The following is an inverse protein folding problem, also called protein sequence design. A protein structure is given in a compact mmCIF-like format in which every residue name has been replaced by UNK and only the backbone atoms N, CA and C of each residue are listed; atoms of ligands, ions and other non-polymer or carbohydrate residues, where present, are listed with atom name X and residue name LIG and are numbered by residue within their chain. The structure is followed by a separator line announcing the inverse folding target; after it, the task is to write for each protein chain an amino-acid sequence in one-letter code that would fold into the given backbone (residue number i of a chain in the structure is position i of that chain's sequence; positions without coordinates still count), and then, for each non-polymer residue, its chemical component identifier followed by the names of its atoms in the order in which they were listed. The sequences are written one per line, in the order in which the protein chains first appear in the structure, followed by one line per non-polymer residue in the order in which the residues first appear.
data_IF_318386635129
#
_entry.id   IF_318386635129
#
_cell.length_a   1.000
_cell.length_b   1.000
_cell.length_c   1.000
_cell.angle_alpha   90.00
_cell.angle_beta   90.00
_cell.angle_gamma   90.00
#
_symmetry.space_group_name_H-M   'P 1'
#
loop_
_entity.id
_entity.type
_entity.pdbx_description
1 polymer ?
#
# COMPACT_ATOMS: atom_id res chain seq x y z
N UNK A 1 -14.06 13.50 -41.66
CA UNK A 1 -14.34 12.90 -40.35
C UNK A 1 -13.58 13.04 -39.03
N UNK A 2 -14.31 14.00 -38.40
CA UNK A 2 -13.75 14.37 -36.76
C UNK A 2 -13.36 13.51 -36.12
N UNK A 3 -12.28 12.70 -35.70
CA UNK A 3 -11.93 11.57 -34.60
C UNK A 3 -12.31 12.41 -33.34
N UNK A 4 -13.63 12.01 -32.67
CA UNK A 4 -14.35 12.96 -31.41
C UNK A 4 -12.67 12.23 -30.68
N UNK A 5 -11.88 13.43 -29.58
CA UNK A 5 -10.81 13.05 -29.26
C UNK A 5 -11.66 12.44 -27.65
N UNK A 6 -11.57 11.12 -27.73
CA UNK A 6 -11.88 10.82 -26.42
C UNK A 6 -11.98 11.36 -25.39
N UNK A 7 -12.71 11.32 -24.32
CA UNK A 7 -11.98 12.38 -22.72
C UNK A 7 -11.15 11.52 -22.31
N UNK A 8 -10.03 12.15 -21.48
CA UNK A 8 -9.31 10.70 -20.85
C UNK A 8 -10.52 10.70 -19.43
N UNK A 9 -10.07 9.40 -18.70
CA UNK A 9 -11.11 8.81 -17.79
C UNK A 9 -10.21 8.74 -16.43
N UNK A 10 -10.53 8.80 -15.62
CA UNK A 10 -9.79 8.34 -14.25
C UNK A 10 -11.08 7.60 -13.69
N UNK A 11 -10.31 6.51 -13.11
CA UNK A 11 -10.88 5.01 -12.35
C UNK A 11 -10.00 5.94 -10.68
N UNK A 12 -10.92 6.06 -9.61
CA UNK A 12 -10.43 6.42 -8.34
C UNK A 12 -10.92 4.91 -7.40
N UNK A 13 -10.02 3.97 -7.19
CA UNK A 13 -10.51 3.03 -6.64
C UNK A 13 -9.97 3.34 -4.55
N UNK A 14 -11.21 2.89 -4.09
CA UNK A 14 -11.22 3.51 -2.64
C UNK A 14 -10.43 2.68 -1.88
N UNK A 15 -9.68 2.67 -0.63
CA UNK A 15 -9.39 2.41 0.68
C UNK A 15 -10.33 1.10 1.13
N UNK A 16 -9.73 0.47 2.02
CA UNK A 16 -10.83 -0.22 3.23
C UNK A 16 -11.69 0.63 4.22
N UNK A 17 -13.29 0.12 4.37
CA UNK A 17 -13.89 0.80 4.71
C UNK A 17 -14.70 2.00 4.53
N UNK A 18 -14.69 2.32 2.71
CA UNK A 18 -14.96 3.44 1.82
C UNK A 18 -14.85 2.67 0.95
N UNK A 19 -15.68 2.02 0.51
CA UNK A 19 -16.07 1.05 -0.47
C UNK A 19 -17.04 1.11 -1.37
N UNK A 20 -18.17 1.54 -0.68
CA UNK A 20 -19.26 1.48 -1.63
C UNK A 20 -20.12 2.98 -1.76
N UNK A 21 -19.09 4.03 -1.14
CA UNK A 21 -19.84 5.29 -1.03
C UNK A 21 -18.28 6.32 -1.36
N UNK A 22 -18.16 7.16 -2.14
CA UNK A 22 -17.25 8.18 -2.10
C UNK A 22 -17.12 8.84 -0.84
N UNK A 23 -16.02 9.27 -0.05
CA UNK A 23 -15.73 10.20 0.86
C UNK A 23 -16.25 11.51 0.28
N UNK A 24 -16.46 12.12 1.19
CA UNK A 24 -16.83 13.93 1.06
C UNK A 24 -15.92 14.44 0.55
N UNK A 25 -15.66 15.32 -0.48
CA UNK A 25 -14.85 15.91 -0.85
C UNK A 25 -13.76 15.17 -1.87
N UNK A 26 -13.84 13.94 -1.77
CA UNK A 26 -12.19 13.19 -2.28
C UNK A 26 -12.50 13.42 -3.98
N UNK A 27 -13.61 12.96 -4.61
CA UNK A 27 -13.81 13.37 -5.51
C UNK A 27 -14.01 14.68 -6.33
N UNK A 28 -14.24 15.61 -5.15
CA UNK A 28 -13.47 16.85 -5.72
C UNK A 28 -11.85 17.07 -6.18
N UNK A 29 -11.54 16.58 -4.93
CA UNK A 29 -9.77 16.50 -5.25
C UNK A 29 -8.84 15.34 -6.47
N UNK A 30 -9.80 14.48 -6.15
CA UNK A 30 -9.20 13.92 -7.29
C UNK A 30 -9.66 14.68 -8.70
N UNK A 31 -10.83 15.03 -9.08
CA UNK A 31 -10.68 16.33 -10.22
C UNK A 31 -10.21 17.33 -10.30
N UNK A 32 -9.55 18.16 -9.17
CA UNK A 32 -8.65 18.87 -9.24
C UNK A 32 -7.26 18.44 -9.64
N UNK A 33 -6.93 17.39 -9.06
CA UNK A 33 -5.89 16.73 -9.93
C UNK A 33 -5.80 16.20 -11.49
N UNK A 34 -6.81 16.07 -11.82
CA UNK A 34 -7.21 15.85 -13.38
C UNK A 34 -8.14 16.19 -14.03
N UNK A 35 -7.83 18.20 -14.14
CA UNK A 35 -8.96 18.67 -14.49
C UNK A 35 -9.78 19.05 -15.77
N UNK A 36 -8.94 17.45 -16.55
CA UNK A 36 -9.66 17.42 -18.05
C UNK A 36 -9.81 16.04 -18.11
N UNK A 37 -10.23 15.30 -17.02
CA UNK A 37 -10.77 13.71 -17.04
C UNK A 37 -11.97 14.00 -16.46
N UNK A 38 -12.99 12.75 -16.83
CA UNK A 38 -14.13 12.27 -16.07
C UNK A 38 -12.94 11.53 -14.64
N UNK A 39 -14.23 11.71 -13.86
CA UNK A 39 -13.46 11.00 -12.63
C UNK A 39 -14.63 10.01 -12.46
N UNK A 40 -14.38 8.55 -11.94
CA UNK A 40 -15.07 7.90 -11.96
C UNK A 40 -14.95 7.15 -10.58
N UNK A 41 -15.75 6.83 -9.49
CA UNK A 41 -15.76 6.05 -8.39
C UNK A 41 -15.98 4.98 -8.57
N UNK A 42 -14.95 4.02 -8.60
CA UNK A 42 -15.25 2.50 -8.57
C UNK A 42 -15.54 1.69 -6.90
N UNK A 43 -16.75 1.70 -7.23
CA UNK A 43 -17.16 0.80 -5.28
C UNK A 43 -16.50 -0.40 -5.41
N UNK A 44 -16.48 -1.14 -5.21
CA UNK A 44 -16.20 -2.72 -4.32
C UNK A 44 -16.57 -3.29 -2.83
N UNK A 45 -16.94 -4.14 -2.93
CA UNK A 45 -17.08 -4.81 -1.67
C UNK A 45 -16.08 -5.40 -0.67
N UNK A 46 -15.68 -4.07 0.02
CA UNK A 46 -14.77 -4.51 1.22
C UNK A 46 -15.18 -3.57 2.56
N UNK A 47 -16.45 -3.35 2.70
CA UNK A 47 -16.47 -2.75 4.10
C UNK A 47 -17.06 -3.78 5.00
N UNK A 48 -15.86 -4.97 5.02
CA UNK A 48 -16.02 -5.93 6.08
C UNK A 48 -15.12 -5.42 7.29
N UNK A 49 -15.44 -5.14 8.39
CA UNK A 49 -14.68 -5.06 9.68
C UNK A 49 -13.49 -5.95 9.75
N UNK A 50 -13.50 -7.06 9.06
CA UNK A 50 -12.54 -8.52 9.39
C UNK A 50 -12.22 -7.98 8.15
N UNK A 51 -10.41 -7.47 8.27
CA UNK A 51 -9.30 -7.61 7.83
C UNK A 51 -8.73 -8.65 6.48
N UNK A 52 -8.67 -9.62 6.91
CA UNK A 52 -8.67 -10.85 5.74
C UNK A 52 -9.99 -11.37 4.94
N UNK A 53 -10.96 -10.74 5.32
CA UNK A 53 -12.68 -10.83 4.16
C UNK A 53 -12.02 -9.52 3.13
N UNK A 54 -11.26 -8.73 3.56
CA UNK A 54 -11.71 -7.53 3.15
C UNK A 54 -10.38 -8.14 1.80
N UNK A 55 -9.01 -7.98 2.39
CA UNK A 55 -8.14 -8.43 1.42
C UNK A 55 -8.67 -9.37 0.20
N UNK A 56 -9.89 -10.80 0.67
CA UNK A 56 -10.03 -11.68 -0.02
C UNK A 56 -10.98 -10.86 -1.33
N UNK A 57 -11.85 -9.99 -0.70
CA UNK A 57 -12.95 -9.10 -1.30
C UNK A 57 -11.82 -8.39 -2.28
N UNK A 58 -10.52 -7.64 -2.32
CA UNK A 58 -9.88 -6.66 -3.34
C UNK A 58 -9.35 -7.57 -4.19
N UNK A 59 -8.56 -8.80 -3.63
CA UNK A 59 -8.51 -9.99 -4.51
C UNK A 59 -9.40 -10.23 -5.68
N UNK A 60 -10.37 -10.51 -5.28
CA UNK A 60 -11.95 -10.76 -6.31
C UNK A 60 -11.91 -10.10 -7.20
N UNK A 61 -11.92 -8.39 -6.51
CA UNK A 61 -12.91 -7.16 -7.16
C UNK A 61 -11.42 -7.10 -8.33
N UNK A 62 -9.74 -7.46 -8.23
CA UNK A 62 -9.30 -7.32 -9.11
C UNK A 62 -9.38 -7.46 -10.03
N UNK A 63 -9.94 -9.12 -10.23
CA UNK A 63 -10.37 -10.10 -11.27
C UNK A 63 -11.33 -9.08 -12.27
N UNK A 64 -12.68 -8.47 -10.98
CA UNK A 64 -13.38 -7.94 -12.19
C UNK A 64 -13.41 -6.44 -13.26
N UNK A 65 -12.45 -5.63 -12.19
CA UNK A 65 -11.88 -5.02 -12.75
C UNK A 65 -11.18 -4.86 -13.84
N UNK A 66 -10.16 -5.71 -13.76
CA UNK A 66 -9.43 -6.49 -15.03
C UNK A 66 -10.04 -6.98 -16.39
N UNK A 67 -11.18 -7.33 -15.96
CA UNK A 67 -12.05 -7.79 -16.97
C UNK A 67 -12.47 -6.25 -17.34
N UNK A 68 -13.35 -5.65 -16.96
CA UNK A 68 -13.93 -4.78 -17.25
C UNK A 68 -12.66 -3.64 -18.34
N UNK A 69 -11.60 -3.47 -17.61
CA UNK A 69 -10.67 -2.93 -18.65
C UNK A 69 -10.08 -3.19 -19.92
N UNK A 70 -10.33 -5.02 -19.72
CA UNK A 70 -9.65 -5.68 -20.97
C UNK A 70 -10.83 -5.53 -21.60
N UNK A 71 -12.18 -5.40 -21.69
CA UNK A 71 -13.45 -5.37 -22.69
C UNK A 71 -13.48 -4.31 -22.82
N UNK A 72 -12.91 -3.08 -22.32
CA UNK A 72 -13.14 -1.16 -22.92
C UNK A 72 -12.22 -1.27 -24.34
N UNK A 73 -12.88 -0.54 -25.24
CA UNK A 73 -12.47 -0.23 -26.74
C UNK A 73 -10.77 0.41 -26.37
N UNK A 74 -9.79 -0.05 -26.96
CA UNK A 74 -8.17 0.36 -26.81
C UNK A 74 -8.05 1.81 -26.84
N UNK A 75 -8.62 2.65 -27.78
CA UNK A 75 -8.91 4.01 -27.36
C UNK A 75 -9.39 4.28 -26.02
N UNK A 76 -10.01 3.93 -25.68
CA UNK A 76 -10.94 4.33 -23.92
C UNK A 76 -9.87 3.93 -23.00
N UNK A 77 -9.08 2.29 -23.35
CA UNK A 77 -8.23 1.85 -22.24
C UNK A 77 -7.10 2.66 -22.08
N UNK A 78 -6.61 3.08 -23.32
CA UNK A 78 -5.14 3.71 -23.54
C UNK A 78 -5.32 5.46 -23.00
N UNK A 79 -6.68 6.17 -22.50
CA UNK A 79 -7.01 6.85 -21.94
C UNK A 79 -7.24 6.94 -20.86
N UNK A 80 -7.45 6.02 -19.74
CA UNK A 80 -7.67 5.44 -18.84
C UNK A 80 -6.58 5.46 -17.60
N UNK A 81 -6.95 6.36 -16.74
CA UNK A 81 -5.77 6.51 -15.32
C UNK A 81 -6.69 5.88 -14.07
N UNK A 82 -5.76 5.03 -13.56
CA UNK A 82 -5.93 4.31 -12.51
C UNK A 82 -5.54 4.58 -11.50
N UNK A 83 -6.13 5.36 -10.18
CA UNK A 83 -6.16 5.59 -8.81
C UNK A 83 -6.74 4.87 -7.62
N UNK A 84 -5.55 4.28 -7.08
CA UNK A 84 -5.85 3.28 -6.03
C UNK A 84 -5.53 3.61 -4.88
N UNK A 85 -6.20 3.95 -4.00
CA UNK A 85 -5.78 4.43 -2.21
C UNK A 85 -5.98 2.62 -1.68
N UNK A 86 -5.00 2.65 -0.57
CA UNK A 86 -5.15 1.71 0.07
C UNK A 86 -5.23 -0.28 0.15
N UNK A 87 -5.87 -0.71 -0.05
CA UNK A 87 -7.06 -1.75 -0.43
C UNK A 87 -7.20 -1.68 -2.18
N UNK A 88 -7.93 -0.30 -2.59
CA UNK A 88 -7.57 -0.06 -3.87
C UNK A 88 -6.44 0.10 -4.42
N UNK A 89 -5.19 0.62 -3.70
CA UNK A 89 -3.74 0.17 -4.24
C UNK A 89 -3.63 -1.23 -4.54
N UNK A 90 -3.86 -2.00 -3.40
CA UNK A 90 -3.52 -3.69 -4.01
C UNK A 90 -4.37 -3.81 -4.99
N UNK A 91 -5.99 -3.64 -5.57
CA UNK A 91 -6.87 -3.80 -6.84
C UNK A 91 -5.93 -2.97 -7.61
N UNK A 92 -5.70 -2.34 -7.54
CA UNK A 92 -4.69 -1.48 -8.68
C UNK A 92 -3.94 -2.54 -9.52
N UNK A 93 -2.91 -2.43 -8.35
CA UNK A 93 -1.70 -2.95 -8.81
C UNK A 93 -1.84 -5.15 -9.24
N UNK A 94 -2.69 -5.69 -8.79
CA UNK A 94 -3.01 -6.46 -9.48
C UNK A 94 -4.00 -6.37 -10.87
N UNK A 95 -4.52 -5.64 -10.98
CA UNK A 95 -5.47 -5.02 -12.25
C UNK A 95 -4.41 -4.99 -13.71
N UNK A 96 -3.36 -4.10 -12.93
CA UNK A 96 -2.27 -4.06 -14.00
C UNK A 96 -1.30 -5.01 -14.56
N UNK A 97 -1.34 -6.18 -13.30
CA UNK A 97 -0.41 -7.48 -12.90
C UNK A 97 -0.99 -8.01 -14.40
N UNK A 98 -2.54 -8.48 -14.32
CA UNK A 98 -3.21 -8.93 -15.05
C UNK A 98 -3.41 -8.53 -16.71
N UNK A 99 -3.44 -7.25 -16.83
CA UNK A 99 -3.62 -6.45 -18.08
C UNK A 99 -2.31 -7.06 -18.37
N UNK A 100 -0.83 -6.97 -17.73
CA UNK A 100 0.53 -6.87 -18.62
C UNK A 100 0.12 -8.48 -18.97
N UNK A 101 -0.26 -9.50 -18.27
CA UNK A 101 -0.28 -10.77 -18.93
C UNK A 101 -1.05 -10.75 -19.95
N UNK A 102 -1.48 -10.09 -20.44
CA UNK A 102 -2.31 -9.83 -21.39
C UNK A 102 -1.82 -9.08 -22.44
N UNK A 103 -0.88 -8.41 -22.20
CA UNK A 103 0.11 -7.39 -22.92
C UNK A 103 -1.27 -6.39 -23.59
N UNK A 104 -1.90 -5.69 -22.00
CA UNK A 104 -3.02 -4.81 -22.46
C UNK A 104 -1.73 -3.70 -21.71
N UNK A 105 -2.26 -2.30 -21.58
CA UNK A 105 -2.15 -1.23 -21.10
C UNK A 105 -3.19 -0.26 -21.22
N UNK A 106 -3.28 0.20 -20.16
CA UNK A 106 -3.28 2.00 -19.81
C UNK A 106 -2.69 3.31 -19.85
N UNK A 107 -3.46 4.32 -19.48
CA UNK A 107 -2.24 5.24 -20.12
C UNK A 107 -1.02 5.36 -18.65
N UNK A 108 -2.01 5.06 -17.08
CA UNK A 108 -1.64 5.25 -16.80
C UNK A 108 -1.68 4.71 -15.14
N UNK A 109 -1.12 4.50 -13.86
CA UNK A 109 -1.51 4.46 -12.61
C UNK A 109 -0.65 5.04 -11.18
N UNK A 110 -1.57 5.50 -10.28
CA UNK A 110 -0.92 6.25 -9.27
C UNK A 110 -1.43 4.90 -8.18
N UNK A 111 -0.80 4.67 -7.52
CA UNK A 111 -0.79 3.88 -6.18
C UNK A 111 -0.77 4.88 -5.05
N UNK A 112 -1.47 5.13 -3.96
CA UNK A 112 -1.32 5.67 -3.31
C UNK A 112 -1.43 5.24 -1.83
N UNK A 113 0.24 4.84 -0.93
CA UNK A 113 -0.09 4.11 0.86
C UNK A 113 -0.53 2.58 0.35
N UNK A 114 -0.68 1.86 -1.26
CA UNK A 114 -0.89 0.67 -1.20
C UNK A 114 -0.50 -0.25 -0.67
N UNK A 115 -2.04 -1.04 -0.10
CA UNK A 115 -1.41 -2.14 0.88
C UNK A 115 -1.86 -3.52 0.38
N UNK A 116 -0.66 -3.75 -0.43
CA UNK A 116 -0.19 -4.97 -1.00
C UNK A 116 1.14 -5.50 -0.06
N UNK A 117 1.84 -6.67 -0.22
CA UNK A 117 2.92 -6.60 0.73
C UNK A 117 4.19 -6.27 -0.80
N UNK A 118 5.23 -5.56 0.07
CA UNK A 118 6.26 -5.36 -1.11
C UNK A 118 7.31 -5.96 -1.83
N UNK A 119 6.99 -6.82 -0.88
CA UNK A 119 7.24 -8.72 -2.11
C UNK A 119 6.43 -9.80 -2.82
N UNK A 120 5.12 -8.68 -3.18
CA UNK A 120 3.93 -8.83 -3.80
C UNK A 120 4.67 -9.27 -5.25
N UNK A 121 4.80 -10.50 -6.27
CA UNK A 121 5.35 -10.99 -7.53
C UNK A 121 4.55 -10.35 -8.83
N UNK A 122 2.86 -9.58 -8.06
CA UNK A 122 2.73 -8.69 -9.22
C UNK A 122 3.21 -7.25 -9.51
N UNK A 123 3.92 -6.62 -8.43
CA UNK A 123 4.43 -5.58 -8.58
C UNK A 123 5.42 -5.46 -9.40
N UNK A 124 6.26 -6.55 -9.70
CA UNK A 124 7.21 -6.39 -10.86
C UNK A 124 6.65 -6.45 -12.52
N UNK A 125 5.49 -6.75 -12.44
CA UNK A 125 4.26 -6.70 -14.13
C UNK A 125 3.82 -5.01 -13.94
N UNK A 126 3.29 -4.72 -12.95
CA UNK A 126 2.35 -3.70 -13.01
C UNK A 126 3.04 -2.50 -14.07
N UNK A 127 4.65 -2.50 -14.35
CA UNK A 127 4.45 -1.24 -14.63
C UNK A 127 4.52 -1.62 -16.43
N UNK A 128 4.59 -2.71 -16.67
CA UNK A 128 4.40 -3.05 -17.96
C UNK A 128 2.98 -3.02 -18.89
N UNK A 129 1.97 -3.13 -17.63
CA UNK A 129 0.62 -2.74 -17.80
C UNK A 129 0.11 -0.86 -18.21
N UNK A 130 1.43 -0.01 -18.33
CA UNK A 130 1.02 1.24 -18.37
C UNK A 130 1.77 2.20 -19.88
N UNK A 131 1.09 2.83 -20.28
CA UNK A 131 2.05 3.61 -21.06
C UNK A 131 3.72 5.20 -20.54
N UNK A 132 2.51 5.38 -19.68
CA UNK A 132 3.25 6.49 -18.65
C UNK A 132 3.74 5.27 -16.93
N UNK A 133 5.06 6.12 -16.64
CA UNK A 133 5.00 5.60 -15.63
C UNK A 133 4.04 5.26 -14.47
N UNK A 134 4.00 4.10 -13.74
CA UNK A 134 3.57 4.18 -12.64
C UNK A 134 3.81 4.74 -11.56
N UNK A 135 2.99 5.44 -10.74
CA UNK A 135 3.33 6.38 -9.39
C UNK A 135 3.20 5.80 -8.22
N UNK A 136 4.13 5.43 -7.62
CA UNK A 136 3.86 4.95 -6.70
C UNK A 136 4.09 5.69 -5.04
N UNK A 137 2.98 6.29 -4.60
CA UNK A 137 3.16 6.87 -3.74
C UNK A 137 3.58 6.48 -2.19
N UNK A 138 4.83 6.38 -1.54
CA UNK A 138 4.93 5.64 -0.55
C UNK A 138 5.14 6.64 0.35
N UNK A 139 4.71 6.28 1.73
CA UNK A 139 4.79 7.17 2.87
C UNK A 139 5.77 6.09 4.26
N UNK A 140 6.83 6.47 4.37
CA UNK A 140 7.42 5.46 5.88
C UNK A 140 6.75 6.03 6.74
N UNK A 141 6.05 7.04 7.31
CA UNK A 141 5.32 7.09 8.61
C UNK A 141 3.83 6.81 8.39
N UNK A 142 3.17 6.17 7.13
CA UNK A 142 1.87 5.78 7.70
C UNK A 142 1.84 4.56 8.80
N UNK A 143 1.51 5.10 9.76
CA UNK A 143 1.14 4.07 10.93
C UNK A 143 0.12 3.13 10.21
N UNK A 144 -1.17 3.57 10.08
CA UNK A 144 -1.81 1.94 9.15
C UNK A 144 -0.97 0.93 8.28
N UNK A 145 -0.26 1.81 7.70
CA UNK A 145 0.24 0.57 6.93
C UNK A 145 1.37 -0.16 7.30
N UNK A 146 2.06 0.60 8.64
CA UNK A 146 2.92 0.10 8.96
C UNK A 146 2.89 -1.05 10.57
N UNK A 147 1.92 -0.52 10.88
CA UNK A 147 1.95 -1.57 12.19
C UNK A 147 -0.30 -1.82 12.32
N UNK A 148 -0.64 -0.86 11.71
CA UNK A 148 -2.04 -2.07 11.08
C UNK A 148 -1.75 -3.22 10.54
N UNK A 149 -1.44 -2.86 9.14
CA UNK A 149 -1.42 -3.39 8.48
C UNK A 149 -0.24 -5.10 8.41
N UNK A 150 0.61 -4.80 8.92
CA UNK A 150 1.95 -5.58 9.90
C UNK A 150 1.33 -6.81 10.62
N UNK A 151 0.25 -6.15 11.40
CA UNK A 151 -0.49 -7.02 12.67
C UNK A 151 -1.55 -7.56 12.52
N UNK A 152 -2.61 -7.19 11.37
CA UNK A 152 -3.99 -8.00 10.97
C UNK A 152 -3.42 -8.29 9.26
N UNK A 153 -2.76 -7.97 9.13
CA UNK A 153 -2.22 -8.06 7.50
C UNK A 153 -2.36 -9.60 7.06
N UNK A 154 -1.73 -10.92 7.89
CA UNK A 154 -1.79 -11.99 7.97
C UNK A 154 -0.64 -12.49 7.07
N UNK A 155 -0.38 -11.39 5.87
CA UNK A 155 1.20 -12.16 4.89
C UNK A 155 2.25 -11.67 5.19
N UNK A 156 2.49 -11.12 6.92
CA UNK A 156 4.11 -11.27 7.20
C UNK A 156 4.93 -10.23 6.23
N UNK A 157 4.46 -9.96 5.42
CA UNK A 157 5.24 -8.94 4.67
C UNK A 157 4.87 -7.43 5.16
N UNK A 158 6.03 -6.57 4.71
CA UNK A 158 5.78 -4.74 4.87
C UNK A 158 4.71 -4.52 3.90
N UNK A 159 4.33 -3.28 3.98
CA UNK A 159 3.33 -2.46 3.06
C UNK A 159 4.45 -2.15 2.29
N UNK A 160 3.58 -2.36 0.69
CA UNK A 160 4.54 -1.85 -0.58
C UNK A 160 4.34 0.02 -0.07
N UNK A 161 3.14 0.20 0.12
CA UNK A 161 2.64 1.72 0.26
C UNK A 161 3.35 2.63 1.19
N UNK A 162 4.21 1.77 2.63
CA UNK A 162 5.11 1.94 3.35
C UNK A 162 6.49 2.16 3.14
N UNK A 163 6.74 1.25 2.43
CA UNK A 163 8.48 1.13 2.24
C UNK A 163 9.34 0.98 0.66
N UNK A 164 8.22 0.66 -0.13
CA UNK A 164 8.22 0.41 -1.85
C UNK A 164 9.03 -0.82 -1.73
N UNK A 165 9.39 -1.58 -3.26
CA UNK A 165 9.64 -2.83 -3.09
C UNK A 165 10.95 -2.80 -3.39
N UNK A 166 11.67 -3.70 -2.15
CA UNK A 166 12.99 -4.47 -2.38
C UNK A 166 13.58 -4.95 -3.92
N UNK A 167 12.60 -5.05 -4.92
CA UNK A 167 13.27 -5.07 -6.20
C UNK A 167 12.55 -4.21 -7.22
N UNK A 168 13.44 -3.43 -8.23
CA UNK A 168 13.91 -2.03 -8.86
C UNK A 168 12.10 -2.94 -10.12
N UNK A 169 11.19 -1.88 -9.99
CA UNK A 169 10.43 -2.36 -11.36
C UNK A 169 10.17 -1.73 -12.25
N UNK A 170 10.07 -2.36 -13.68
CA UNK A 170 10.05 -1.19 -14.89
C UNK A 170 8.90 -0.32 -14.72
N UNK A 171 9.36 0.72 -15.01
CA UNK A 171 8.13 1.70 -15.54
C UNK A 171 7.50 1.93 -14.38
N UNK A 172 8.16 1.76 -12.86
CA UNK A 172 7.27 2.57 -11.78
C UNK A 172 8.72 3.12 -11.53
N UNK A 173 7.95 4.18 -11.13
CA UNK A 173 8.58 5.66 -10.24
C UNK A 173 8.05 5.86 -8.53
N UNK A 174 8.66 5.66 -7.81
CA UNK A 174 8.39 4.91 -6.35
C UNK A 174 8.26 6.83 -5.82
N UNK A 175 7.74 7.29 -5.33
CA UNK A 175 7.83 8.72 -5.03
C UNK A 175 7.06 8.73 -3.05
N UNK A 176 8.42 9.05 -2.45
CA UNK A 176 8.36 9.50 -0.99
C UNK A 176 8.15 10.48 -0.42
N UNK A 177 6.94 10.13 0.79
CA UNK A 177 6.25 11.40 1.08
C UNK A 177 7.09 12.36 1.98
N UNK A 178 7.51 13.64 1.38
CA UNK A 178 8.58 14.12 2.15
C UNK A 178 7.78 14.14 3.66
N UNK A 179 8.75 14.02 5.02
CA UNK A 179 8.73 13.89 6.21
C UNK A 179 7.77 15.43 7.34
N UNK A 180 7.78 16.26 6.52
CA UNK A 180 7.41 17.59 7.01
C UNK A 180 6.06 18.19 6.24
N UNK A 181 5.23 17.13 5.57
CA UNK A 181 3.66 17.70 5.66
C UNK A 181 2.76 17.49 6.78
N UNK A 182 2.76 18.03 7.45
CA UNK A 182 1.83 18.25 8.49
C UNK A 182 0.48 18.42 7.58
N UNK A 183 -0.54 17.69 7.84
CA UNK A 183 -1.83 17.99 7.47
C UNK A 183 -2.39 18.80 8.57
N UNK A 184 -2.35 20.25 8.41
CA UNK A 184 -3.19 20.85 9.17
C UNK A 184 -5.15 20.09 8.85
N UNK A 185 -5.35 18.80 9.26
CA UNK A 185 -6.33 18.41 8.87
C UNK A 185 -7.17 18.60 10.81
N UNK A 186 -7.81 20.04 10.25
CA UNK A 186 -8.79 19.95 12.06
C UNK A 186 -10.05 18.79 12.17
N UNK A 187 -9.57 17.70 13.15
CA UNK A 187 -10.94 17.25 13.27
C UNK A 187 -10.86 17.27 15.07
N UNK A 188 -11.72 17.51 16.01
CA UNK A 188 -11.80 18.33 16.48
C UNK A 188 -12.18 17.50 18.01
N UNK A 189 -11.32 17.84 18.63
CA UNK A 189 -10.88 16.94 19.82
C UNK A 189 -9.79 16.45 20.53
N UNK A 190 -9.34 16.71 21.50
CA UNK A 190 -7.89 16.58 22.27
C UNK A 190 -7.61 14.86 22.12
N UNK A 191 -8.83 13.75 22.61
CA UNK A 191 -8.02 12.54 21.86
C UNK A 191 -8.15 11.84 20.76
N UNK A 192 -8.92 12.55 19.97
CA UNK A 192 -9.03 12.19 18.15
C UNK A 192 -7.43 12.71 18.33
N UNK A 193 -6.98 13.74 18.63
CA UNK A 193 -5.80 14.77 17.62
C UNK A 193 -4.28 13.61 17.49
N UNK A 194 -4.45 12.54 18.87
CA UNK A 194 -3.18 11.65 18.97
C UNK A 194 -3.23 10.53 17.60
N UNK A 195 -4.78 9.77 17.87
CA UNK A 195 -4.86 8.65 17.40
C UNK A 195 -5.51 8.90 15.70
N UNK A 196 -5.70 10.31 15.64
CA UNK A 196 -6.16 10.94 14.01
C UNK A 196 -4.96 11.21 13.60
N UNK A 197 -4.02 12.02 14.05
CA UNK A 197 -2.82 12.34 13.26
C UNK A 197 -2.13 11.34 12.97
N UNK A 198 -1.97 9.64 13.41
CA UNK A 198 -1.64 8.55 13.16
C UNK A 198 -2.37 8.09 11.87
N UNK A 199 -3.42 8.39 11.60
CA UNK A 199 -4.96 7.85 10.51
C UNK A 199 -4.69 9.01 9.45
N UNK A 200 -4.48 10.53 10.29
CA UNK A 200 -3.70 11.21 8.66
C UNK A 200 -3.24 10.68 7.51
N UNK A 201 -2.30 9.85 8.57
CA UNK A 201 -0.89 9.77 7.38
C UNK A 201 -1.20 8.95 6.39
N UNK A 202 -1.80 8.02 6.61
CA UNK A 202 -2.91 7.27 5.82
C UNK A 202 -4.18 7.63 4.98
N UNK A 203 -4.57 9.00 5.25
CA UNK A 203 -6.00 9.46 4.40
C UNK A 203 -5.17 10.27 2.97
N UNK A 204 -6.22 9.73 1.81
CA UNK A 204 -6.66 9.82 0.74
C UNK A 204 -5.90 11.01 -0.04
N UNK A 205 -6.50 12.17 0.52
CA UNK A 205 -6.21 13.43 0.15
C UNK A 205 -4.49 14.17 0.84
N UNK A 206 -3.81 13.49 1.72
CA UNK A 206 -2.52 13.26 1.57
C UNK A 206 -1.56 13.31 0.84
N UNK A 207 -2.04 11.76 0.48
CA UNK A 207 -1.38 11.51 -0.52
C UNK A 207 -1.70 11.97 -2.52
N UNK A 208 -2.74 12.24 -2.44
CA UNK A 208 -3.19 12.53 -3.79
C UNK A 208 -2.40 14.30 -3.87
N UNK A 209 -2.71 14.86 -2.73
CA UNK A 209 -2.10 16.46 -2.80
C UNK A 209 -0.58 16.30 -3.37
N UNK A 210 0.09 15.16 -3.15
CA UNK A 210 1.54 14.77 -3.04
C UNK A 210 1.71 14.22 -4.13
N UNK A 211 1.17 13.60 -4.84
CA UNK A 211 0.95 12.78 -6.62
C UNK A 211 0.50 14.09 -7.36
N UNK A 212 -0.46 14.79 -7.49
CA UNK A 212 -0.58 15.79 -7.69
C UNK A 212 0.48 16.86 -8.24
N UNK A 213 1.52 16.90 -6.85
CA UNK A 213 2.76 18.02 -6.81
C UNK A 213 3.88 17.11 -8.21
N UNK A 214 3.61 15.90 -8.16
CA UNK A 214 4.76 14.92 -9.03
C UNK A 214 4.28 15.42 -10.30
N UNK A 215 2.66 14.99 -10.64
CA UNK A 215 2.34 15.55 -12.00
C UNK A 215 2.55 16.83 -12.28
N UNK A 216 2.50 17.79 -11.40
CA UNK A 216 2.98 19.03 -11.67
C UNK A 216 4.17 19.23 -11.89
N UNK A 217 5.50 18.61 -12.21
CA UNK A 217 6.63 18.35 -12.52
C UNK A 217 7.39 18.71 -10.85
N UNK A 218 7.09 18.59 -9.63
CA UNK A 218 7.84 18.38 -8.69
C UNK A 218 8.56 16.80 -8.89
N UNK A 219 10.02 17.02 -8.74
CA UNK A 219 11.00 16.12 -8.66
C UNK A 219 10.22 15.33 -7.38
N UNK A 220 10.66 13.64 -7.27
CA UNK A 220 10.11 12.52 -6.68
C UNK A 220 11.18 12.92 -5.41
N UNK A 221 10.58 13.27 -5.00
CA UNK A 221 12.00 12.70 -3.09
C UNK A 221 12.06 11.22 -2.39
N UNK A 222 13.46 11.14 -2.38
CA UNK A 222 13.84 10.23 -1.22
C UNK A 222 14.03 8.62 -2.27
N UNK A 223 14.30 8.04 -1.52
CA UNK A 223 14.41 6.56 -2.05
C UNK A 223 13.07 5.87 -0.47
N UNK A 224 12.88 4.83 -0.90
CA UNK A 224 11.83 4.47 -0.48
C UNK A 224 13.09 3.34 0.81
N UNK A 225 13.01 3.37 2.01
CA UNK A 225 13.91 2.32 3.25
C UNK A 225 13.23 1.39 2.82
N UNK A 226 14.59 0.18 2.45
CA UNK A 226 14.27 -0.99 2.45
C UNK A 226 13.87 -1.56 3.77
N UNK A 227 13.19 -2.85 3.86
CA UNK A 227 13.12 -3.61 4.66
C UNK A 227 13.81 -3.85 5.89
N UNK A 228 15.01 -4.03 5.45
CA UNK A 228 16.68 -3.94 6.48
C UNK A 228 16.52 -3.12 7.45
N UNK A 229 16.15 -1.40 6.06
CA UNK A 229 16.20 -0.50 7.41
C UNK A 229 15.04 0.32 8.40
N UNK A 230 14.15 -1.25 8.53
CA UNK A 230 12.71 -0.66 9.20
C UNK A 230 13.46 -0.18 10.90
N UNK A 231 12.56 0.97 11.59
CA UNK A 231 12.78 1.37 12.67
C UNK A 231 12.05 0.16 13.72
N UNK A 232 12.77 -0.17 14.43
CA UNK A 232 12.47 -0.89 15.44
C UNK A 232 11.06 -0.60 16.03
N UNK A 233 10.08 -1.54 16.31
CA UNK A 233 8.90 -1.28 16.91
C UNK A 233 8.91 -0.71 18.69
N UNK A 234 9.78 -0.23 19.24
CA UNK A 234 10.08 0.21 20.47
C UNK A 234 9.29 1.24 20.73
N UNK A 235 8.63 1.07 22.13
CA UNK A 235 7.60 1.98 22.28
C UNK A 235 6.52 1.87 21.78
N UNK A 236 6.01 0.94 20.81
CA UNK A 236 4.79 0.79 20.35
C UNK A 236 3.10 0.15 21.16
N UNK A 237 2.41 0.22 21.40
CA UNK A 237 1.68 0.08 22.18
C UNK A 237 0.94 -1.69 21.71
N UNK A 238 0.91 -1.92 20.75
CA UNK A 238 1.36 -3.38 19.81
C UNK A 238 2.51 -4.35 20.74
N UNK A 239 3.86 -3.63 21.38
CA UNK A 239 4.90 -4.31 21.83
C UNK A 239 5.22 -5.04 23.02
N UNK A 240 4.37 -4.57 23.59
CA UNK A 240 4.06 -5.28 25.00
C UNK A 240 3.72 -6.76 25.15
N UNK A 241 4.01 -7.34 26.30
CA UNK A 241 4.57 -8.92 26.28
C UNK A 241 2.81 -9.17 26.68
N UNK A 242 1.63 -8.44 26.58
CA UNK A 242 0.28 -8.43 26.44
C UNK A 242 -0.29 -9.18 24.89
N UNK A 243 0.86 -8.83 24.13
CA UNK A 243 0.85 -9.27 22.92
C UNK A 243 1.52 -10.49 22.05
N UNK A 244 2.68 -10.61 22.74
CA UNK A 244 3.58 -11.49 22.23
C UNK A 244 3.96 -12.18 23.06
N UNK A 245 4.27 -13.64 23.01
CA UNK A 245 4.70 -14.83 23.34
C UNK A 245 6.06 -15.30 23.21
N UNK A 246 6.79 -15.21 23.19
CA UNK A 246 8.66 -15.35 23.52
C UNK A 246 8.32 -16.92 22.98
N UNK A 247 8.52 -17.82 21.93
CA UNK A 247 8.67 -18.89 21.82
C UNK A 247 10.03 -19.30 21.83
N UNK A 248 11.39 -18.73 21.57
CA UNK A 248 12.40 -19.52 21.22
C UNK A 248 13.46 -17.82 21.54
N UNK A 249 15.20 -18.11 22.33
CA UNK A 249 15.79 -16.99 22.03
C UNK A 249 16.91 -17.58 22.33
N UNK A 250 17.74 -16.52 22.15
CA UNK A 250 19.25 -16.65 22.16
C UNK A 250 20.36 -15.41 21.72
N UNK A 251 20.92 -14.95 22.74
CA UNK A 251 22.40 -13.77 22.63
C UNK A 251 21.38 -12.75 22.94
N UNK A 252 20.71 -12.33 23.28
CA UNK A 252 19.33 -11.31 23.25
C UNK A 252 18.26 -11.43 22.09
N UNK A 253 18.29 -12.09 20.85
CA UNK A 253 17.44 -12.24 19.51
C UNK A 253 16.47 -13.60 20.71
N UNK A 254 15.15 -12.60 19.87
CA UNK A 254 14.09 -13.33 20.67
C UNK A 254 13.16 -14.19 19.11
N UNK A 255 12.82 -15.11 18.96
CA UNK A 255 11.75 -15.54 18.20
C UNK A 255 9.80 -15.36 19.04
N UNK A 256 9.61 -14.55 18.50
CA UNK A 256 8.09 -14.23 19.13
C UNK A 256 7.15 -14.49 18.46
N UNK A 257 5.82 -14.90 19.12
CA UNK A 257 4.46 -15.37 18.53
C UNK A 257 3.22 -14.50 18.71
N UNK A 258 2.75 -13.47 17.93
CA UNK A 258 1.70 -12.91 18.62
C UNK A 258 0.56 -13.43 18.87
N UNK A 259 -0.17 -13.23 19.81
CA UNK A 259 -1.35 -13.88 20.73
C UNK A 259 -2.50 -13.60 19.86
N UNK A 260 -2.73 -12.45 19.35
CA UNK A 260 -4.15 -12.19 18.88
C UNK A 260 -4.12 -12.86 17.01
N UNK A 261 -2.75 -12.68 16.17
CA UNK A 261 -2.84 -12.79 14.84
C UNK A 261 -1.99 -14.51 14.88
N UNK A 262 -1.53 -14.79 15.48
CA UNK A 262 -0.38 -15.68 15.25
C UNK A 262 0.47 -15.98 14.70
N UNK A 263 0.77 -14.47 13.92
CA UNK A 263 2.33 -14.27 13.30
C UNK A 263 3.64 -14.13 14.38
N UNK A 264 4.51 -14.95 13.61
CA UNK A 264 5.91 -14.60 14.66
C UNK A 264 6.64 -13.47 14.18
N UNK A 265 7.78 -12.96 15.04
CA UNK A 265 8.61 -11.69 14.34
C UNK A 265 10.03 -12.39 15.30
N UNK A 266 11.30 -11.60 14.33
CA UNK A 266 12.49 -12.39 15.10
C UNK A 266 12.87 -10.71 15.49
N UNK A 267 13.29 -10.57 16.50
CA UNK A 267 13.47 -9.28 17.46
C UNK A 267 15.22 -9.22 17.83
N UNK A 268 15.85 -8.63 17.33
CA UNK A 268 17.31 -8.36 17.63
C UNK A 268 17.42 -7.91 19.47
N UNK A 269 19.01 -8.26 19.90
CA UNK A 269 19.29 -7.40 21.11
C UNK A 269 18.78 -6.00 21.25
N UNK A 270 18.31 -5.20 20.35
CA UNK A 270 18.64 -3.83 20.61
C UNK A 270 16.87 -3.59 20.15
N UNK A 271 16.19 -4.59 20.55
CA UNK A 271 14.43 -4.37 19.99
C UNK A 271 14.00 -4.49 18.55
N UNK A 272 14.78 -4.22 17.77
CA UNK A 272 14.55 -4.13 16.30
C UNK A 272 13.62 -5.16 15.57
N UNK A 273 12.49 -5.32 14.82
CA UNK A 273 12.29 -6.49 14.25
C UNK A 273 13.19 -6.63 13.12
N UNK A 274 13.53 -8.14 12.87
CA UNK A 274 14.38 -8.48 11.60
C UNK A 274 13.93 -8.79 10.65
N UNK A 275 12.74 -9.99 11.31
CA UNK A 275 12.28 -10.76 10.10
C UNK A 275 10.90 -11.12 10.77
N UNK A 276 9.72 -11.23 10.00
CA UNK A 276 8.47 -11.26 10.35
C UNK A 276 7.48 -12.03 9.22
N UNK A 277 6.78 -13.10 9.70
CA UNK A 277 5.71 -14.50 8.74
C UNK A 277 5.37 -15.39 9.99
N UNK A 278 5.01 -16.38 9.23
CA UNK A 278 4.48 -17.60 9.20
C UNK A 278 5.23 -18.32 10.31
N UNK A 279 4.97 -18.79 11.73
CA UNK A 279 5.64 -19.91 12.76
C UNK A 279 6.83 -20.72 12.23
N UNK A 280 6.30 -21.39 11.37
CA UNK A 280 7.32 -22.36 10.12
C UNK A 280 8.79 -21.49 9.79
N UNK A 281 8.19 -20.51 8.84
CA UNK A 281 9.39 -19.59 8.28
C UNK A 281 10.18 -18.87 9.35
N UNK A 282 9.52 -18.45 10.10
CA UNK A 282 10.52 -17.80 11.48
C UNK A 282 11.25 -18.47 12.55
N UNK A 283 10.23 -19.56 12.62
CA UNK A 283 11.31 -20.78 13.28
C UNK A 283 12.46 -21.19 12.52
N UNK A 284 12.47 -21.34 10.68
CA UNK A 284 13.29 -21.60 10.03
C UNK A 284 14.44 -20.63 10.14
N UNK A 285 13.99 -19.53 10.05
CA UNK A 285 14.89 -18.51 9.81
C UNK A 285 15.57 -17.82 11.20
N UNK A 286 14.89 -17.91 12.38
CA UNK A 286 15.59 -18.10 13.45
C UNK A 286 16.76 -19.16 13.63
N UNK A 287 16.90 -20.38 13.65
CA UNK A 287 18.11 -21.42 13.56
C UNK A 287 18.63 -20.85 13.00
N UNK A 288 18.60 -20.09 11.60
CA UNK A 288 19.93 -19.70 11.00
C UNK A 288 20.49 -18.78 12.07
N UNK A 289 19.96 -17.75 12.44
CA UNK A 289 20.08 -16.61 13.25
C UNK A 289 21.15 -17.46 14.04
N UNK A 290 20.62 -17.88 14.94
CA UNK A 290 20.84 -19.23 16.24
C UNK A 290 22.39 -19.74 15.53
N UNK A 291 22.37 -20.45 14.35
CA UNK A 291 23.56 -20.73 13.84
C UNK A 291 25.02 -19.82 13.85
N UNK A 292 24.50 -18.54 12.81
CA UNK A 292 25.31 -17.26 12.78
C UNK A 292 26.35 -16.49 14.18
N UNK A 293 25.45 -16.96 15.20
CA UNK A 293 25.79 -16.62 16.52
C UNK A 293 26.73 -17.59 17.25
N UNK A 294 26.74 -18.71 17.01
CA UNK A 294 27.35 -19.68 17.53
C UNK A 294 29.12 -19.69 16.87
N UNK A 295 29.26 -19.10 15.71
CA UNK A 295 30.76 -18.39 15.10
C UNK A 295 31.28 -17.17 15.88
#
# INVERSE_FOLDING_TARGET
MTMAIMAATVWFIPGWLRTAEPHEGILECVSNAFPEASVEFKAWDGDNLVWPLSVDSADKESWRFAFEVAMMPPEARTNLTLVGHSLGGRITARVLARLAENGLKVKQAILMGAAIPATDPDLVKMGLATELPVLAVCNPKDHVLRYVYATVGGEGAVAFGANGTPTPCENVVECVTPTNITSEVDIGGIWAKKVIKDIANHHEKFYLEYARRILGGEEPSGKVMVPQDFPGVEGHVMDSEIWWTVLDSSRGWKLEKNKVTGHCRIIDPDKLRKAWGREAEMRTAFEKVKSQLKL
#
